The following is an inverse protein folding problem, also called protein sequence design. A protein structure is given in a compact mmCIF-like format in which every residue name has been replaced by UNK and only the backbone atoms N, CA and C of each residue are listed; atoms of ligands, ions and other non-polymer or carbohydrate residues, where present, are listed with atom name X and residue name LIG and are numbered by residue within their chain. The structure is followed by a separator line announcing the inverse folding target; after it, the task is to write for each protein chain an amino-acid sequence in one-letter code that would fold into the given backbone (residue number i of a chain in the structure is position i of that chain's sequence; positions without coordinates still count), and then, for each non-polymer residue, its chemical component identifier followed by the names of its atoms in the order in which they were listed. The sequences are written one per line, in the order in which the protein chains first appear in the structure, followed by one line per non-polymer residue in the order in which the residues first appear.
data_IF_563431726983
#
_entry.id   IF_563431726983
#
_cell.length_a   1.000
_cell.length_b   1.000
_cell.length_c   1.000
_cell.angle_alpha   90.00
_cell.angle_beta   90.00
_cell.angle_gamma   90.00
#
_symmetry.space_group_name_H-M   'P 1'
#
loop_
_entity.id
_entity.type
_entity.pdbx_description
1 polymer ?
#
# COMPACT_ATOMS: atom_id res chain seq x y z
N UNK A 1 -17.17 -9.11 -23.70
CA UNK A 1 -15.73 -8.47 -23.68
C UNK A 1 -15.39 -8.26 -22.55
N UNK A 2 -13.69 -8.04 -22.38
CA UNK A 2 -12.95 -7.88 -21.28
C UNK A 2 -12.82 -6.31 -21.11
N UNK A 3 -12.72 -5.82 -20.06
CA UNK A 3 -12.53 -4.09 -19.95
C UNK A 3 -10.75 -4.30 -19.84
N UNK A 4 -10.03 -3.90 -20.71
CA UNK A 4 -8.81 -3.59 -20.95
C UNK A 4 -8.20 -2.65 -20.17
N UNK A 5 -7.91 -2.47 -18.71
CA UNK A 5 -7.31 -1.67 -17.92
C UNK A 5 -6.12 -1.49 -17.77
N UNK A 6 -5.18 -0.27 -18.06
CA UNK A 6 -3.92 -0.29 -18.06
C UNK A 6 -3.75 0.08 -16.53
N UNK A 7 -2.20 -0.43 -15.74
CA UNK A 7 -2.05 -0.03 -14.51
C UNK A 7 -0.79 0.79 -14.51
N UNK A 8 -1.25 1.74 -14.13
CA UNK A 8 -0.09 2.64 -14.43
C UNK A 8 0.86 3.27 -13.16
N UNK A 9 0.71 2.94 -12.25
CA UNK A 9 0.81 3.28 -10.28
C UNK A 9 0.37 1.62 -9.87
N UNK A 10 1.02 1.32 -8.70
CA UNK A 10 0.37 0.68 -7.59
C UNK A 10 1.08 1.12 -6.80
N UNK A 11 0.24 1.16 -5.91
CA UNK A 11 0.72 1.82 -3.87
C UNK A 11 0.47 0.89 -2.82
N UNK A 12 0.71 0.75 -1.68
CA UNK A 12 0.84 -0.34 -1.06
C UNK A 12 0.77 0.48 0.58
N UNK A 13 -0.40 0.04 1.50
CA UNK A 13 -0.48 0.52 2.65
C UNK A 13 -0.46 -0.92 3.78
N UNK A 14 0.46 -0.24 4.77
CA UNK A 14 0.29 -0.89 6.08
C UNK A 14 -0.01 -0.20 7.19
N UNK A 15 -0.53 -0.59 8.78
CA UNK A 15 -1.00 -0.07 9.60
C UNK A 15 0.26 -0.60 10.41
N UNK A 16 1.45 -1.40 10.32
CA UNK A 16 2.50 -1.31 11.30
C UNK A 16 3.65 -0.64 10.39
N UNK A 17 3.84 0.47 11.68
CA UNK A 17 5.13 1.37 11.54
C UNK A 17 6.16 0.47 11.78
N UNK A 18 6.64 -0.44 12.18
CA UNK A 18 7.21 -1.52 12.23
C UNK A 18 7.50 -2.42 11.03
N UNK A 19 6.46 -3.05 10.42
CA UNK A 19 7.03 -3.35 9.31
C UNK A 19 7.72 -2.19 7.81
N UNK A 20 6.88 -1.16 7.77
CA UNK A 20 7.17 0.00 6.63
C UNK A 20 8.61 0.38 7.41
N UNK A 21 9.23 0.40 8.91
CA UNK A 21 10.60 1.12 9.02
C UNK A 21 11.49 -0.60 8.56
N UNK A 22 10.87 -1.74 8.07
CA UNK A 22 11.79 -3.06 8.12
C UNK A 22 12.46 -3.05 6.41
N UNK A 23 11.15 -2.23 5.41
CA UNK A 23 10.97 -2.74 4.13
C UNK A 23 11.96 -1.46 3.49
N UNK A 24 12.26 0.03 5.19
CA UNK A 24 13.49 0.52 4.23
C UNK A 24 14.55 0.42 4.41
N UNK A 25 14.86 -1.33 5.27
CA UNK A 25 16.35 -0.88 5.56
C UNK A 25 16.31 -2.06 5.25
N UNK A 26 18.46 -2.17 5.10
CA UNK A 26 18.91 -3.30 4.29
C UNK A 26 18.51 -4.88 5.16
N UNK A 27 17.61 -5.75 4.15
CA UNK A 27 17.23 -6.91 4.77
C UNK A 27 17.96 -7.40 5.31
N UNK A 28 19.58 -7.88 5.43
CA UNK A 28 20.73 -8.41 5.63
C UNK A 28 20.78 -8.09 7.27
N UNK A 29 20.32 -6.87 7.63
CA UNK A 29 20.07 -6.59 8.85
C UNK A 29 18.85 -6.76 9.81
N UNK A 30 18.04 -7.85 8.98
CA UNK A 30 17.12 -8.37 10.08
C UNK A 30 17.32 -9.85 10.26
N UNK A 31 16.12 -10.21 11.19
CA UNK A 31 16.34 -12.24 11.68
C UNK A 31 15.68 -12.66 10.27
N UNK A 32 16.17 -13.79 9.83
CA UNK A 32 15.99 -14.63 8.60
C UNK A 32 15.04 -14.68 8.33
N UNK A 33 14.42 -14.79 9.53
CA UNK A 33 12.61 -14.77 8.79
C UNK A 33 12.16 -13.63 8.26
N UNK A 34 12.20 -12.31 8.69
CA UNK A 34 11.68 -11.32 8.28
C UNK A 34 12.37 -10.83 7.10
N UNK A 35 13.97 -10.86 6.74
CA UNK A 35 14.82 -10.59 6.09
C UNK A 35 14.39 -11.58 4.63
N UNK A 36 13.87 -12.65 4.33
CA UNK A 36 13.68 -13.18 3.41
C UNK A 36 12.27 -12.74 3.06
N UNK A 37 11.38 -12.26 4.03
CA UNK A 37 10.12 -11.61 2.69
C UNK A 37 10.60 -10.21 2.37
N UNK A 38 10.85 -9.26 3.52
CA UNK A 38 11.56 -7.86 3.30
C UNK A 38 12.27 -7.81 1.98
N UNK A 39 13.28 -8.95 1.75
CA UNK A 39 13.67 -8.93 0.38
C UNK A 39 13.21 -9.16 -0.76
N UNK A 40 11.78 -10.14 -0.81
CA UNK A 40 10.68 -10.62 -1.99
C UNK A 40 9.87 -9.39 -1.41
N UNK A 41 9.52 -8.56 -1.30
CA UNK A 41 9.28 -7.07 -1.12
C UNK A 41 9.70 -6.06 -1.81
N UNK A 42 11.12 -5.82 -1.59
CA UNK A 42 11.95 -4.78 -1.84
C UNK A 42 12.18 -5.36 -3.79
N UNK A 43 12.68 -6.86 -4.09
CA UNK A 43 12.73 -7.48 -5.24
C UNK A 43 11.35 -6.43 -6.21
N UNK A 44 10.12 -6.54 -5.80
CA UNK A 44 8.46 -6.39 -6.00
C UNK A 44 7.95 -5.02 -5.88
N UNK A 45 8.84 -4.46 -5.01
CA UNK A 45 8.21 -2.83 -5.20
C UNK A 45 9.58 -2.01 -4.28
N UNK A 46 9.22 -0.84 -4.79
CA UNK A 46 10.31 0.34 -4.37
C UNK A 46 9.28 0.80 -2.62
N UNK A 47 10.17 1.57 -2.25
CA UNK A 47 9.74 1.94 -0.53
C UNK A 47 9.00 2.99 -0.75
N UNK A 48 8.80 4.13 -1.76
CA UNK A 48 7.97 5.13 -2.11
C UNK A 48 6.79 4.60 -2.68
N UNK A 49 6.51 3.32 -2.86
CA UNK A 49 5.29 2.77 -2.69
C UNK A 49 4.40 2.96 -1.70
N UNK A 50 4.90 2.45 -0.38
CA UNK A 50 4.77 1.90 0.69
C UNK A 50 4.40 3.12 1.41
N UNK A 51 2.68 3.11 1.74
CA UNK A 51 2.32 4.64 2.67
C UNK A 51 1.93 4.10 4.12
N UNK A 52 1.81 4.48 5.34
CA UNK A 52 1.12 4.18 5.95
C UNK A 52 -0.23 4.94 6.48
N UNK A 53 -0.95 3.55 7.03
CA UNK A 53 -2.30 3.86 7.12
C UNK A 53 -2.69 3.60 8.58
N UNK A 54 -3.67 4.17 9.32
CA UNK A 54 -4.29 4.06 10.89
C UNK A 54 -5.01 2.87 10.77
N UNK A 55 -4.55 2.01 11.86
CA UNK A 55 -5.56 0.95 12.34
C UNK A 55 -7.59 1.04 11.73
N UNK A 56 -7.93 2.52 12.32
CA UNK A 56 -9.13 2.43 11.89
C UNK A 56 -9.66 2.86 10.41
N UNK A 57 -8.38 3.17 9.73
CA UNK A 57 -8.76 3.85 8.32
C UNK A 57 -8.19 2.74 7.23
N UNK A 58 -7.79 1.07 8.00
CA UNK A 58 -7.41 0.08 7.32
C UNK A 58 -8.50 -0.58 6.85
N UNK A 59 -8.76 -0.71 5.70
CA UNK A 59 -10.21 -1.95 4.92
C UNK A 59 -9.68 -2.91 5.34
N UNK A 60 -8.18 -3.51 4.93
CA UNK A 60 -7.73 -4.91 5.13
C UNK A 60 -8.29 -5.24 6.13
N UNK A 61 -8.00 -4.29 7.66
CA UNK A 61 -8.58 -5.27 8.80
C UNK A 61 -10.10 -5.38 9.12
N UNK A 62 -10.65 -4.68 8.33
CA UNK A 62 -12.70 -5.01 7.93
C UNK A 62 -12.77 -6.13 7.19
N UNK A 63 -12.12 -7.46 6.40
CA UNK A 63 -12.31 -8.07 5.93
C UNK A 63 -11.15 -8.90 6.54
N UNK A 64 -10.24 -9.16 7.22
CA UNK A 64 -9.24 -9.86 7.78
C UNK A 64 -10.01 -11.15 8.68
N UNK A 65 -10.68 -10.51 9.66
CA UNK A 65 -11.24 -11.72 10.55
C UNK A 65 -12.91 -12.15 9.33
N UNK A 66 -13.24 -11.38 8.53
CA UNK A 66 -14.21 -12.08 7.62
C UNK A 66 -14.97 -11.08 7.89
N UNK A 67 -16.00 -11.03 6.84
CA UNK A 67 -17.34 -9.86 6.96
C UNK A 67 -18.44 -10.32 6.25
N UNK A 68 -19.98 -10.13 7.02
CA UNK A 68 -21.14 -10.46 5.93
C UNK A 68 -20.84 -9.63 4.82
N UNK A 69 -21.26 -10.04 3.53
CA UNK A 69 -21.54 -10.00 2.45
C UNK A 69 -22.25 -8.25 2.09
N UNK A 70 -23.33 -8.48 3.23
CA UNK A 70 -24.54 -7.47 3.12
C UNK A 70 -23.59 -5.98 4.01
N UNK A 71 -23.18 -5.96 5.23
CA UNK A 71 -21.97 -5.69 5.82
C UNK A 71 -21.06 -4.80 5.21
N UNK A 72 -20.58 -5.47 4.00
CA UNK A 72 -19.57 -4.75 3.48
C UNK A 72 -19.67 -4.04 2.36
N UNK A 73 -20.48 -4.27 1.60
CA UNK A 73 -21.81 -3.68 0.91
C UNK A 73 -21.95 -2.08 1.30
N UNK A 74 -22.10 -1.90 2.41
CA UNK A 74 -22.64 -0.59 3.18
C UNK A 74 -21.27 -0.12 4.19
N UNK A 75 -20.04 -0.20 4.11
CA UNK A 75 -19.11 -0.23 4.64
C UNK A 75 -18.62 0.98 3.66
N UNK A 76 -18.57 2.12 4.18
CA UNK A 76 -17.97 3.15 3.67
C UNK A 76 -16.16 3.37 3.92
N UNK A 77 -15.75 2.41 4.69
CA UNK A 77 -14.48 2.28 4.89
C UNK A 77 -13.79 1.51 3.83
N UNK A 78 -14.33 0.47 3.10
CA UNK A 78 -13.82 -0.36 2.19
C UNK A 78 -14.32 0.56 0.86
N UNK A 79 -15.48 1.06 0.72
CA UNK A 79 -15.74 1.63 -0.58
C UNK A 79 -15.17 3.10 -0.55
N UNK A 80 -15.01 3.55 0.63
CA UNK A 80 -14.41 5.02 0.66
C UNK A 80 -13.07 5.74 -0.30
N UNK A 81 -13.10 6.79 -0.47
CA UNK A 81 -12.24 7.75 -1.11
C UNK A 81 -10.57 7.68 -0.37
N UNK A 82 -10.65 7.44 1.34
CA UNK A 82 -9.31 7.71 2.15
C UNK A 82 -8.47 7.31 1.73
N UNK A 83 -7.91 6.24 0.99
CA UNK A 83 -6.94 5.21 0.81
C UNK A 83 -6.60 6.21 -0.68
N UNK A 84 -7.39 7.02 -1.31
CA UNK A 84 -7.47 7.37 -2.75
C UNK A 84 -6.85 9.10 -2.69
N UNK A 85 -7.38 9.61 -1.47
CA UNK A 85 -6.65 11.30 -1.54
C UNK A 85 -5.07 11.39 -0.96
N UNK A 86 -4.60 10.47 -0.75
CA UNK A 86 -2.98 10.57 -0.66
C UNK A 86 -2.29 10.40 -1.81
N UNK A 87 -3.19 9.66 -2.48
CA UNK A 87 -2.55 9.37 -3.96
C UNK A 87 -2.70 10.51 -4.80
N UNK A 88 -3.89 11.45 -4.78
CA UNK A 88 -3.83 12.55 -5.69
C UNK A 88 -2.81 13.59 -5.03
N UNK A 89 -2.11 14.21 -3.92
CA UNK A 89 -1.44 14.65 -3.56
C UNK A 89 0.27 14.01 -3.93
N UNK A 90 0.46 13.20 -4.25
CA UNK A 90 1.46 12.65 -4.73
C UNK A 90 1.61 13.08 -6.00
N UNK A 91 0.87 13.20 -7.02
CA UNK A 91 1.16 13.16 -8.34
C UNK A 91 1.50 14.46 -8.99
N UNK A 92 1.28 15.50 -7.82
CA UNK A 92 1.56 17.07 -8.21
C UNK A 92 3.22 17.33 -8.44
N UNK A 93 4.10 16.26 -7.89
CA UNK A 93 5.65 16.26 -7.69
C UNK A 93 5.94 15.55 -8.75
N UNK A 94 6.26 15.95 -9.91
CA UNK A 94 6.85 15.75 -11.12
C UNK A 94 7.61 17.14 -11.89
N UNK A 95 8.57 16.98 -10.85
CA UNK A 95 9.23 18.11 -11.82
C UNK A 95 9.68 17.98 -13.30
N UNK A 96 9.25 19.33 -14.07
CA UNK A 96 9.19 19.60 -15.16
C UNK A 96 10.71 19.72 -15.93
N UNK A 97 11.83 19.54 -14.90
CA UNK A 97 13.47 19.51 -15.48
C UNK A 97 14.28 18.76 -15.50
N UNK A 98 13.10 17.75 -15.48
CA UNK A 98 14.15 15.62 -15.47
C UNK A 98 14.19 15.29 -17.26
N UNK A 99 13.61 16.62 -18.42
CA UNK A 99 14.42 15.90 -19.61
C UNK A 99 15.00 17.05 -20.18
N UNK A 100 16.16 17.27 -19.98
CA UNK A 100 17.20 18.23 -20.54
C UNK A 100 18.69 17.65 -20.33
#
# INVERSE_FOLDING_TARGET
MALRLEISKTYFWSDSKIVLSWIKKQSSQLKTFVANRVTKIQDLSCDEQWCYVSLVDNPADLISPGVNPSKLLESHLWWGKLVSKELADKEEIVDPESSL
#
